data_IF_112221167348
#
_entry.id   IF_112221167348
#
_cell.length_a   1.000
_cell.length_b   1.000
_cell.length_c   1.000
_cell.angle_alpha   90.00
_cell.angle_beta   90.00
_cell.angle_gamma   90.00
#
_symmetry.space_group_name_H-M   'P 1'
#
loop_
_entity.id
_entity.type
_entity.pdbx_description
1 polymer ?
#
# COMPACT_ATOMS: atom_id res chain seq x y z
N UNK A 1 34.54 23.41 -34.25
CA UNK A 1 33.31 22.25 -34.10
C UNK A 1 33.53 20.82 -34.11
N UNK A 2 35.02 20.18 -34.49
CA UNK A 2 35.40 18.65 -34.16
C UNK A 2 35.47 18.97 -32.33
N UNK A 3 36.21 20.06 -32.30
CA UNK A 3 36.58 19.72 -30.58
C UNK A 3 35.31 19.93 -29.73
N UNK A 4 34.37 20.00 -29.90
CA UNK A 4 33.49 19.58 -29.55
C UNK A 4 32.43 18.53 -29.33
N UNK A 5 32.60 17.43 -29.65
CA UNK A 5 32.55 16.07 -30.36
C UNK A 5 33.27 15.48 -29.23
N UNK A 6 34.42 15.54 -29.18
CA UNK A 6 35.37 14.61 -28.13
C UNK A 6 35.03 14.82 -26.45
N UNK A 7 34.25 16.02 -26.25
CA UNK A 7 34.11 16.56 -24.97
C UNK A 7 32.75 15.69 -24.17
N UNK A 8 32.02 15.29 -25.24
CA UNK A 8 30.77 14.26 -24.83
C UNK A 8 30.74 13.51 -24.03
N UNK A 9 31.77 12.32 -24.69
CA UNK A 9 31.50 11.01 -24.03
C UNK A 9 32.43 11.33 -22.51
N UNK A 10 33.25 12.11 -22.18
CA UNK A 10 34.26 12.26 -20.76
C UNK A 10 32.94 13.28 -20.04
N UNK A 11 32.27 13.63 -20.67
CA UNK A 11 31.02 14.62 -19.69
C UNK A 11 29.77 13.33 -19.34
N UNK A 12 29.45 12.79 -20.28
CA UNK A 12 28.44 11.61 -20.05
C UNK A 12 29.27 10.24 -18.88
N UNK A 13 30.41 9.90 -19.13
CA UNK A 13 30.97 9.29 -18.28
C UNK A 13 31.12 10.14 -16.95
N UNK A 14 31.35 11.13 -16.48
CA UNK A 14 31.59 11.86 -15.07
C UNK A 14 29.97 12.28 -15.14
N UNK A 15 29.10 12.40 -15.75
CA UNK A 15 27.47 12.52 -15.19
C UNK A 15 26.92 11.45 -15.03
N UNK A 16 27.24 9.85 -15.59
CA UNK A 16 27.09 8.82 -15.55
C UNK A 16 27.98 8.21 -13.59
N UNK A 17 29.09 8.92 -13.13
CA UNK A 17 29.56 8.25 -12.09
C UNK A 17 28.99 9.22 -11.15
N UNK A 18 28.66 10.50 -11.25
CA UNK A 18 27.83 11.17 -10.50
C UNK A 18 26.70 10.91 -10.16
N UNK A 19 25.71 9.70 -10.75
CA UNK A 19 24.80 9.36 -10.89
C UNK A 19 24.75 8.19 -10.05
N UNK A 20 26.17 7.40 -9.87
CA UNK A 20 26.22 6.30 -9.35
C UNK A 20 26.46 6.68 -7.63
N UNK A 21 27.59 7.66 -7.64
CA UNK A 21 27.60 8.05 -6.38
C UNK A 21 26.50 8.68 -5.50
N UNK A 22 25.36 9.67 -6.08
CA UNK A 22 24.12 10.46 -5.28
C UNK A 22 23.57 8.94 -4.49
N UNK A 23 23.35 7.87 -4.57
CA UNK A 23 22.57 6.89 -3.66
C UNK A 23 23.69 6.62 -2.72
N UNK A 24 24.94 6.06 -2.53
CA UNK A 24 26.04 5.93 -1.53
C UNK A 24 26.47 6.89 -0.76
N UNK A 25 26.22 8.25 -1.37
CA UNK A 25 26.67 9.68 -0.84
C UNK A 25 25.28 9.90 0.39
N UNK A 26 24.01 9.53 -0.31
CA UNK A 26 22.82 9.63 0.61
C UNK A 26 22.76 8.25 1.72
N UNK A 27 23.11 7.17 1.37
CA UNK A 27 23.61 6.11 2.74
C UNK A 27 24.70 6.88 3.45
N UNK A 28 25.40 6.98 3.47
CA UNK A 28 26.95 7.52 4.24
C UNK A 28 26.29 8.84 5.26
N UNK A 29 25.65 9.57 4.76
CA UNK A 29 24.96 10.36 5.43
C UNK A 29 23.75 9.68 6.24
N UNK A 30 23.34 9.04 5.84
CA UNK A 30 22.32 8.47 6.66
C UNK A 30 22.67 7.55 7.92
N UNK A 31 24.22 6.70 7.64
CA UNK A 31 24.91 6.17 8.09
C UNK A 31 25.45 7.34 9.34
N UNK A 32 25.90 8.56 8.82
CA UNK A 32 26.45 9.67 10.40
C UNK A 32 25.45 9.95 10.69
N UNK A 33 24.72 10.38 10.48
CA UNK A 33 23.45 10.45 10.86
C UNK A 33 22.99 9.44 12.01
N UNK A 34 22.80 8.40 11.60
CA UNK A 34 22.50 6.96 12.41
C UNK A 34 23.03 6.76 13.68
N UNK A 35 24.68 7.08 13.43
CA UNK A 35 25.65 6.60 14.44
C UNK A 35 25.54 8.33 15.44
N UNK A 36 25.40 9.71 14.88
CA UNK A 36 25.36 10.46 16.41
C UNK A 36 23.90 10.49 16.97
N UNK A 37 22.42 9.72 16.34
CA UNK A 37 21.89 9.55 16.87
C UNK A 37 22.05 8.32 18.27
N UNK A 38 22.21 7.56 17.90
CA UNK A 38 23.16 6.60 18.49
C UNK A 38 23.70 6.96 19.76
N UNK A 39 24.36 7.83 19.68
CA UNK A 39 25.49 8.15 20.60
C UNK A 39 24.36 9.52 21.40
N UNK A 40 23.18 9.93 20.58
CA UNK A 40 22.96 11.23 21.78
C UNK A 40 21.44 10.76 22.05
N UNK A 41 20.73 9.33 21.46
CA UNK A 41 19.61 9.34 22.22
C UNK A 41 19.75 7.31 22.15
N UNK A 42 20.69 6.57 22.59
CA UNK A 42 20.74 5.10 22.91
C UNK A 42 19.47 4.36 23.00
N UNK A 43 18.64 4.20 23.90
CA UNK A 43 17.54 3.62 24.20
C UNK A 43 16.61 3.78 23.17
N UNK A 44 16.11 4.89 23.10
CA UNK A 44 14.63 4.91 21.73
C UNK A 44 15.38 4.02 20.26
N UNK A 45 16.71 4.47 20.04
CA UNK A 45 16.86 4.24 18.73
C UNK A 45 17.14 2.36 18.53
N UNK A 46 18.28 1.94 19.62
CA UNK A 46 17.85 0.40 19.91
C UNK A 46 16.79 -0.47 19.66
N UNK A 47 15.35 0.23 20.91
CA UNK A 47 14.42 -0.07 20.30
C UNK A 47 13.62 0.45 18.90
N UNK A 48 13.84 1.26 18.37
CA UNK A 48 13.78 1.49 16.88
C UNK A 48 14.01 0.42 15.88
N UNK A 49 15.54 -0.25 16.42
CA UNK A 49 16.24 -0.92 15.55
C UNK A 49 16.03 -2.74 15.61
N UNK A 50 15.51 -2.78 17.22
CA UNK A 50 14.95 -4.44 17.30
C UNK A 50 13.57 -3.96 16.83
N UNK A 51 12.73 -3.30 16.84
CA UNK A 51 11.15 -3.43 16.66
C UNK A 51 11.15 -3.28 15.11
N UNK A 52 12.39 -2.70 14.30
CA UNK A 52 12.40 -2.70 12.73
C UNK A 52 12.72 -4.74 12.48
N UNK A 53 13.74 -4.91 13.65
CA UNK A 53 14.32 -6.13 12.77
C UNK A 53 13.32 -7.02 13.47
N UNK A 54 12.68 -6.96 14.17
CA UNK A 54 11.38 -7.89 14.31
C UNK A 54 10.69 -7.64 13.14
N UNK A 55 9.74 -6.99 12.95
CA UNK A 55 8.88 -6.25 11.79
C UNK A 55 9.14 -7.00 10.42
N UNK A 56 10.51 -6.29 9.71
CA UNK A 56 10.99 -6.67 8.64
C UNK A 56 10.79 -8.40 8.63
N UNK A 57 10.75 -9.17 9.16
CA UNK A 57 10.78 -10.75 9.42
C UNK A 57 9.80 -11.05 8.80
N UNK A 58 8.32 -10.36 8.94
CA UNK A 58 7.22 -11.19 8.24
C UNK A 58 7.11 -11.37 6.82
N UNK A 59 8.23 -10.44 6.43
CA UNK A 59 8.53 -10.22 4.88
C UNK A 59 9.27 -11.71 4.30
N UNK A 60 9.05 -12.50 4.32
CA UNK A 60 9.24 -13.80 4.12
C UNK A 60 9.18 -14.29 2.52
N UNK A 61 10.72 -14.36 1.56
CA UNK A 61 11.41 -14.60 2.11
C UNK A 61 12.20 -13.44 2.15
N UNK A 62 13.30 -13.04 3.55
CA UNK A 62 13.66 -11.92 3.31
C UNK A 62 15.37 -12.52 2.61
N UNK A 63 15.17 -11.39 1.93
CA UNK A 63 16.48 -10.48 1.03
C UNK A 63 17.20 -9.94 1.14
N UNK A 64 18.57 -9.42 1.10
CA UNK A 64 18.93 -8.39 0.85
C UNK A 64 18.21 -7.39 0.09
N UNK A 65 17.65 -7.37 -0.70
CA UNK A 65 16.62 -6.44 -1.56
C UNK A 65 15.70 -6.14 -0.70
N UNK A 66 15.03 -6.94 -0.08
CA UNK A 66 13.93 -6.28 1.23
C UNK A 66 14.20 -5.47 2.14
N UNK A 67 15.30 -6.38 2.85
CA UNK A 67 16.11 -5.28 4.12
C UNK A 67 16.46 -3.77 3.63
N UNK A 68 17.15 -3.48 2.43
CA UNK A 68 17.36 -2.26 1.99
C UNK A 68 15.97 -1.70 1.63
N UNK A 69 14.89 -1.99 0.88
CA UNK A 69 14.34 -1.19 0.04
C UNK A 69 13.46 -1.44 1.70
N UNK A 70 12.96 -1.48 2.97
CA UNK A 70 12.61 -1.98 3.97
C UNK A 70 13.60 -0.77 5.39
N UNK A 71 14.77 -0.71 4.84
CA UNK A 71 15.39 0.53 5.77
C UNK A 71 15.79 1.74 5.41
N UNK A 72 16.06 1.82 4.07
CA UNK A 72 16.75 2.81 2.82
C UNK A 72 15.98 3.14 2.04
N UNK A 73 15.16 2.16 1.77
CA UNK A 73 14.04 2.72 0.33
C UNK A 73 12.55 2.64 0.94
N UNK A 74 11.30 2.79 0.23
CA UNK A 74 10.41 2.89 0.73
C UNK A 74 9.45 2.50 1.99
N UNK A 75 9.86 1.63 2.53
CA UNK A 75 9.53 1.32 3.80
C UNK A 75 10.35 1.77 4.81
N UNK A 76 10.82 2.82 4.28
CA UNK A 76 11.21 3.48 5.53
C UNK A 76 10.75 4.37 6.47
N UNK A 77 9.18 4.52 6.34
CA UNK A 77 8.12 5.10 6.96
C UNK A 77 7.22 3.94 7.73
N UNK A 78 7.56 2.53 7.64
CA UNK A 78 6.88 1.29 7.88
C UNK A 78 7.88 1.57 9.18
N UNK A 79 9.14 1.43 8.79
CA UNK A 79 10.70 0.58 9.78
C UNK A 79 10.53 1.86 11.10
N UNK A 80 10.27 3.32 10.23
CA UNK A 80 9.82 4.48 11.52
C UNK A 80 8.85 4.01 12.43
N UNK A 81 8.09 3.43 11.95
CA UNK A 81 6.47 3.22 12.82
C UNK A 81 6.35 1.54 13.38
N UNK A 82 7.58 1.10 13.22
CA UNK A 82 7.59 -0.52 13.51
C UNK A 82 7.14 -0.25 15.34
N UNK A 83 7.63 0.60 16.27
CA UNK A 83 6.95 0.23 17.66
C UNK A 83 5.81 0.25 17.69
N UNK A 84 5.23 0.89 16.94
CA UNK A 84 3.78 1.65 16.98
C UNK A 84 2.81 0.28 16.43
N UNK A 85 3.58 -0.20 15.03
CA UNK A 85 2.80 -1.65 14.46
C UNK A 85 2.69 -2.91 15.40
N UNK A 86 3.61 -3.14 16.27
CA UNK A 86 4.21 -3.87 17.58
C UNK A 86 2.87 -4.01 18.33
N UNK A 87 3.14 -2.70 18.89
CA UNK A 87 2.00 -2.40 19.39
C UNK A 87 0.47 -2.69 18.85
N UNK A 88 0.07 -2.30 17.87
CA UNK A 88 -1.35 -2.27 17.29
C UNK A 88 -1.52 -3.91 17.50
N UNK A 89 -0.35 -4.82 17.07
CA UNK A 89 -0.11 -6.00 17.13
C UNK A 89 -0.71 -6.73 18.52
N UNK A 90 -0.35 -6.22 19.26
CA UNK A 90 -0.24 -6.86 20.53
C UNK A 90 -1.86 -6.28 21.04
N UNK A 91 -2.57 -5.00 20.59
CA UNK A 91 -3.97 -4.77 20.96
C UNK A 91 -4.74 -5.29 19.79
N UNK A 92 -4.40 -6.36 18.69
CA UNK A 92 -4.99 -7.14 18.47
C UNK A 92 -5.11 -8.71 19.21
N UNK A 93 -4.60 -9.06 20.09
CA UNK A 93 -4.49 -10.21 20.40
C UNK A 93 -5.89 -10.70 21.06
N UNK A 94 -6.32 -11.81 20.94
CA UNK A 94 -5.81 -12.88 20.29
C UNK A 94 -5.53 -13.32 19.16
N UNK A 95 -6.25 -12.16 18.00
CA UNK A 95 -6.23 -12.13 16.42
C UNK A 95 -4.83 -11.78 16.22
N UNK A 96 -4.06 -12.77 16.16
CA UNK A 96 -2.78 -12.48 15.61
C UNK A 96 -2.56 -12.33 14.40
N UNK A 97 -1.49 -11.38 13.70
CA UNK A 97 -1.71 -11.24 12.45
C UNK A 97 -0.77 -11.93 11.24
N UNK A 98 -1.46 -12.83 10.69
CA UNK A 98 -1.25 -14.07 9.94
C UNK A 98 -0.54 -13.66 8.29
N UNK A 99 -0.59 -11.87 8.22
CA UNK A 99 0.07 -11.07 6.85
C UNK A 99 -1.38 -11.57 5.95
N UNK A 100 -1.97 -12.45 5.36
CA UNK A 100 -2.32 -12.94 4.66
C UNK A 100 -3.80 -13.88 5.46
N UNK A 101 -5.15 -13.51 5.01
CA UNK A 101 -6.10 -13.83 5.42
C UNK A 101 -7.45 -14.27 4.33
N UNK A 102 -8.30 -15.41 4.81
CA UNK A 102 -9.14 -15.40 4.50
C UNK A 102 -10.74 -15.21 5.14
N UNK A 103 -11.56 -14.43 3.98
CA UNK A 103 -12.88 -14.15 4.33
C UNK A 103 -13.66 -14.44 5.88
N UNK A 104 -13.54 -15.92 5.82
CA UNK A 104 -13.97 -16.94 6.94
C UNK A 104 -13.63 -16.75 8.09
N UNK A 105 -12.56 -16.42 8.22
CA UNK A 105 -11.79 -15.71 9.76
C UNK A 105 -12.17 -15.09 10.47
N UNK A 106 -12.68 -13.82 9.55
CA UNK A 106 -12.93 -12.34 10.25
C UNK A 106 -14.21 -12.87 10.56
N UNK A 107 -14.43 -11.38 11.83
CA UNK A 107 -15.85 -11.44 12.23
C UNK A 107 -17.13 -11.53 11.29
N UNK A 108 -18.15 -12.03 11.55
CA UNK A 108 -19.42 -12.32 10.63
C UNK A 108 -19.62 -10.38 10.18
N UNK A 109 -20.10 -9.67 10.53
CA UNK A 109 -20.18 -8.53 10.90
C UNK A 109 -19.06 -8.30 9.56
N UNK A 110 -18.33 -8.38 9.74
CA UNK A 110 -17.22 -7.71 8.62
C UNK A 110 -17.45 -8.53 7.45
N UNK A 111 -17.54 -9.62 7.03
CA UNK A 111 -17.88 -10.36 6.27
C UNK A 111 -18.82 -9.71 5.19
N UNK A 112 -19.93 -9.48 5.81
CA UNK A 112 -21.53 -9.10 5.54
C UNK A 112 -20.84 -7.66 4.87
N UNK A 113 -20.50 -6.92 5.80
CA UNK A 113 -19.92 -5.64 5.28
C UNK A 113 -19.03 -5.75 3.76
N UNK A 114 -18.52 -6.73 4.10
CA UNK A 114 -17.56 -7.02 2.53
C UNK A 114 -18.17 -7.72 1.22
N UNK A 115 -19.12 -7.89 1.83
CA UNK A 115 -20.12 -8.82 0.36
C UNK A 115 -21.16 -7.84 0.37
N UNK A 116 -21.45 -6.87 1.19
CA UNK A 116 -22.66 -6.03 0.43
C UNK A 116 -22.23 -4.47 -0.10
N UNK A 117 -20.49 -4.43 0.22
CA UNK A 117 -20.16 -3.82 -0.50
C UNK A 117 -19.68 -3.88 -2.24
N UNK A 118 -19.17 -5.38 -2.21
CA UNK A 118 -18.72 -6.12 -3.42
C UNK A 118 -20.38 -5.99 -4.12
N UNK A 119 -21.55 -6.38 -3.53
CA UNK A 119 -22.90 -6.87 -4.28
C UNK A 119 -23.43 -5.52 -4.70
N UNK A 120 -23.37 -4.14 -4.30
CA UNK A 120 -23.42 -2.69 -4.34
C UNK A 120 -22.74 -2.85 -5.68
N UNK A 121 -21.03 -2.57 -5.65
CA UNK A 121 -20.45 -2.20 -6.53
C UNK A 121 -20.56 -3.08 -7.95
N UNK A 122 -21.03 -4.46 -7.74
CA UNK A 122 -21.36 -4.71 -9.06
C UNK A 122 -22.57 -4.56 -9.73
N UNK A 123 -23.99 -4.31 -8.52
CA UNK A 123 -24.85 -3.97 -9.41
C UNK A 123 -24.70 -3.13 -9.65
N UNK A 124 -24.59 -1.91 -9.05
CA UNK A 124 -23.93 -0.70 -9.81
C UNK A 124 -23.45 -0.10 -10.52
N UNK A 125 -22.64 -1.29 -11.44
CA UNK A 125 -21.68 -1.31 -12.83
C UNK A 125 -20.57 -0.55 -12.40
N UNK A 126 -20.06 -0.07 -11.31
CA UNK A 126 -18.73 0.28 -10.59
C UNK A 126 -17.92 0.37 -11.98
N UNK A 127 -17.27 -1.32 -11.98
CA UNK A 127 -16.16 -0.81 -13.11
C UNK A 127 -16.27 -0.57 -14.71
N UNK A 128 -17.33 -0.42 -15.06
CA UNK A 128 -17.89 0.29 -16.38
C UNK A 128 -17.65 1.78 -16.45
N UNK A 129 -18.65 2.47 -15.06
CA UNK A 129 -18.61 4.06 -14.84
C UNK A 129 -17.52 4.66 -14.31
N UNK A 130 -16.46 3.66 -13.65
CA UNK A 130 -15.29 4.04 -13.54
C UNK A 130 -13.57 4.08 -14.76
N UNK A 131 -14.37 2.58 -15.51
CA UNK A 131 -13.14 3.13 -16.81
C UNK A 131 -13.64 3.82 -17.58
N UNK A 132 -14.51 4.77 -17.95
CA UNK A 132 -15.06 5.47 -18.92
C UNK A 132 -14.44 6.87 -18.27
N UNK A 133 -14.39 7.00 -17.23
CA UNK A 133 -13.48 8.15 -16.43
C UNK A 133 -11.65 8.13 -16.71
N UNK A 134 -11.57 6.92 -17.50
CA UNK A 134 -9.98 6.65 -17.12
C UNK A 134 -8.89 7.74 -18.18
N UNK A 135 -10.47 7.83 -19.33
CA UNK A 135 -9.28 8.92 -20.54
C UNK A 135 -8.04 8.34 -21.01
N UNK A 136 -7.34 7.07 -21.08
CA UNK A 136 -6.59 6.69 -21.37
C UNK A 136 -5.36 6.29 -20.33
N UNK A 137 -5.74 7.41 -19.37
CA UNK A 137 -4.47 7.14 -18.24
C UNK A 137 -4.14 5.71 -18.06
N UNK A 138 -2.53 5.76 -17.17
CA UNK A 138 -2.09 4.53 -17.54
C UNK A 138 -2.77 3.84 -16.10
N UNK A 139 -2.75 4.83 -15.08
CA UNK A 139 -3.48 3.88 -13.83
C UNK A 139 -4.25 4.99 -12.94
N UNK A 140 -5.66 4.95 -12.88
CA UNK A 140 -6.79 5.75 -12.15
C UNK A 140 -7.58 5.24 -10.85
N UNK A 141 -8.06 6.01 -9.90
CA UNK A 141 -7.92 5.85 -9.02
C UNK A 141 -9.07 6.70 -8.02
N UNK A 142 -10.40 6.39 -7.82
CA UNK A 142 -11.55 7.05 -7.27
C UNK A 142 -12.24 6.30 -6.07
N UNK A 143 -11.58 7.25 -5.04
CA UNK A 143 -12.07 7.21 -3.47
C UNK A 143 -13.10 7.78 -3.05
N UNK A 144 -14.34 6.83 -2.48
CA UNK A 144 -15.80 7.20 -1.76
C UNK A 144 -15.28 7.56 -0.53
N UNK A 145 -14.21 6.99 0.23
CA UNK A 145 -14.69 7.20 1.60
C UNK A 145 -12.82 6.89 1.75
N UNK A 146 -12.56 7.79 3.09
CA UNK A 146 -10.95 7.49 3.48
C UNK A 146 -10.87 7.65 4.85
N UNK A 147 -10.89 6.66 5.40
CA UNK A 147 -10.14 6.63 6.98
C UNK A 147 -11.70 7.33 7.45
N UNK A 148 -13.02 6.70 7.14
CA UNK A 148 -13.81 7.38 7.66
C UNK A 148 -14.62 8.32 7.46
N UNK A 149 -14.20 8.74 6.68
CA UNK A 149 -14.10 10.34 5.94
C UNK A 149 -14.92 10.11 4.57
N UNK A 150 -16.15 10.40 4.17
CA UNK A 150 -17.03 10.57 3.29
C UNK A 150 -16.08 11.41 1.91
N UNK A 151 -15.60 11.13 0.94
CA UNK A 151 -15.17 12.18 -0.44
C UNK A 151 -16.22 12.34 -1.29
N UNK A 152 -15.98 13.42 -1.84
CA UNK A 152 -17.33 13.56 -2.90
C UNK A 152 -16.67 12.83 -4.54
N UNK A 153 -17.92 12.14 -5.32
CA UNK A 153 -17.09 11.54 -6.45
C UNK A 153 -18.22 11.87 -7.57
N UNK A 154 -17.86 12.04 -8.70
CA UNK A 154 -18.91 11.75 -9.76
C UNK A 154 -19.68 10.77 -10.01
N UNK A 155 -19.35 9.68 -9.99
CA UNK A 155 -19.82 8.73 -9.65
C UNK A 155 -20.42 8.05 -8.42
N UNK A 156 -21.81 8.32 -8.24
CA UNK A 156 -23.03 7.92 -6.88
C UNK A 156 -22.84 7.11 -6.87
N UNK A 157 -22.27 6.20 -5.31
CA UNK A 157 -22.93 5.03 -5.02
C UNK A 157 -23.11 5.58 -3.54
N UNK A 158 -24.50 5.40 -3.05
CA UNK A 158 -24.57 6.29 -1.62
C UNK A 158 -24.41 5.16 -0.86
N UNK A 159 -24.48 3.70 -1.10
CA UNK A 159 -24.21 2.99 -0.25
C UNK A 159 -22.85 2.84 0.56
N UNK A 160 -21.74 3.08 -0.26
CA UNK A 160 -20.31 3.85 0.21
C UNK A 160 -20.46 5.00 0.84
N UNK A 161 -21.50 5.50 0.87
CA UNK A 161 -21.21 7.06 2.01
C UNK A 161 -21.55 6.48 3.55
N UNK A 162 -22.49 5.09 3.58
CA UNK A 162 -23.15 4.42 5.07
C UNK A 162 -21.67 4.53 6.30
N UNK A 163 -22.49 4.23 7.21
CA UNK A 163 -21.59 4.09 8.55
C UNK A 163 -21.13 2.40 8.65
N UNK A 164 -20.08 2.22 8.19
CA UNK A 164 -19.50 1.02 8.62
C UNK A 164 -18.80 0.46 10.35
N UNK A 165 -18.92 -0.51 10.76
CA UNK A 165 -18.52 -1.05 12.04
C UNK A 165 -16.72 -1.06 11.54
N UNK A 166 -16.54 -2.08 10.18
CA UNK A 166 -15.06 -2.20 9.76
C UNK A 166 -14.52 -1.12 9.19
N UNK A 167 -15.15 -1.47 8.04
CA UNK A 167 -15.02 -0.33 6.69
C UNK A 167 -13.99 0.54 7.07
N UNK A 168 -13.22 1.27 6.85
CA UNK A 168 -12.69 2.33 7.18
C UNK A 168 -12.68 3.42 5.66
N UNK A 169 -11.93 2.34 4.57
CA UNK A 169 -11.61 3.58 3.31
C UNK A 169 -12.47 2.38 2.03
N UNK A 170 -12.97 3.03 1.15
CA UNK A 170 -13.61 2.54 0.24
C UNK A 170 -12.73 3.06 -1.02
N UNK A 171 -12.56 2.58 -2.10
CA UNK A 171 -12.10 3.10 -3.65
C UNK A 171 -11.99 2.23 -4.58
N UNK A 172 -11.80 2.41 -5.78
CA UNK A 172 -11.24 1.56 -6.61
C UNK A 172 -10.47 2.46 -7.20
N UNK A 173 -9.77 0.97 -8.03
CA UNK A 173 -8.08 1.24 -8.59
C UNK A 173 -8.08 0.47 -10.03
N UNK A 174 -8.31 1.52 -11.38
CA UNK A 174 -7.66 0.94 -12.74
C UNK A 174 -6.34 0.93 -12.92
N UNK A 175 -6.06 -0.26 -13.70
CA UNK A 175 -4.80 -0.52 -13.83
C UNK A 175 -4.98 -0.39 -15.65
N UNK A 176 -4.42 0.41 -16.04
CA UNK A 176 -4.56 0.19 -18.05
C UNK A 176 -3.53 -1.09 -18.07
N UNK A 177 -3.64 -1.65 -19.69
CA UNK A 177 -2.75 -2.23 -20.36
C UNK A 177 -1.15 -2.26 -19.72
N UNK A 178 -0.50 -3.22 -19.32
CA UNK A 178 0.98 -3.76 -19.01
C UNK A 178 1.23 -2.68 -18.02
N UNK A 179 0.21 -2.82 -16.90
CA UNK A 179 0.71 -1.29 -15.76
C UNK A 179 1.17 -2.02 -14.82
N UNK A 180 2.04 -1.54 -14.02
CA UNK A 180 2.80 -2.29 -12.55
C UNK A 180 2.56 -1.06 -11.73
N UNK A 181 2.75 -1.37 -10.26
CA UNK A 181 3.07 -0.69 -8.75
C UNK A 181 4.71 -1.35 -8.70
N UNK A 182 5.61 -0.21 -8.04
CA UNK A 182 6.81 -0.75 -7.85
C UNK A 182 6.59 -1.61 -6.39
N UNK A 183 7.16 -2.86 -5.90
CA UNK A 183 7.46 -3.28 -4.32
C UNK A 183 7.72 -2.25 -3.55
N UNK A 184 6.73 -2.39 -2.65
CA UNK A 184 6.49 -1.10 -1.44
C UNK A 184 5.76 -1.81 -0.36
N UNK A 185 5.57 -0.85 0.82
CA UNK A 185 5.56 -1.20 1.83
C UNK A 185 4.03 -0.41 2.68
N UNK A 186 3.14 -0.62 2.86
CA UNK A 186 2.27 0.37 3.65
C UNK A 186 2.74 1.11 4.88
N UNK A 187 2.20 1.87 5.62
CA UNK A 187 3.08 2.51 6.44
C UNK A 187 2.62 1.75 7.84
N UNK A 188 1.30 1.50 8.21
CA UNK A 188 0.31 1.22 9.79
C UNK A 188 -0.67 0.00 9.21
N UNK A 189 -0.51 -0.77 10.40
CA UNK A 189 -1.24 -1.99 10.53
C UNK A 189 -2.46 -1.33 11.10
N UNK A 190 -3.42 -0.48 11.35
CA UNK A 190 -4.66 -0.75 12.24
C UNK A 190 -5.57 -1.54 11.28
N UNK A 191 -5.25 -1.14 10.12
CA UNK A 191 -6.13 -2.30 8.99
C UNK A 191 -5.84 -2.65 8.22
N UNK A 192 -6.70 -4.22 7.79
CA UNK A 192 -6.15 -4.85 6.44
C UNK A 192 -6.71 -4.30 5.36
N UNK A 193 -6.21 -4.59 4.10
CA UNK A 193 -6.49 -4.42 3.00
C UNK A 193 -6.97 -5.66 2.09
N UNK A 194 -8.68 -5.36 2.20
CA UNK A 194 -9.29 -6.49 1.33
C UNK A 194 -9.70 -5.44 -0.40
N UNK A 195 -8.91 -6.44 -1.58
CA UNK A 195 -8.82 -6.03 -2.59
C UNK A 195 -9.99 -7.28 -3.17
N UNK A 196 -10.65 -6.88 -4.00
CA UNK A 196 -11.62 -7.70 -4.92
C UNK A 196 -11.79 -6.95 -6.73
N UNK A 197 -11.44 -8.14 -7.81
CA UNK A 197 -11.31 -7.56 -9.08
C UNK A 197 -12.99 -7.78 -9.27
N UNK A 198 -13.63 -6.67 -10.06
CA UNK A 198 -14.98 -6.08 -10.12
C UNK A 198 -14.94 -5.94 -11.22
N UNK A 199 -14.45 -6.52 -12.41
CA UNK A 199 -14.28 -6.71 -13.95
C UNK A 199 -13.60 -8.02 -14.24
N UNK A 200 -14.03 -8.29 -15.35
CA UNK A 200 -13.71 -10.21 -15.33
C UNK A 200 -11.69 -10.30 -15.99
N UNK A 201 -11.54 -11.28 -15.29
CA UNK A 201 -9.90 -10.98 -15.52
C UNK A 201 -9.58 -12.70 -15.82
N UNK A 202 -9.02 -12.81 -17.11
CA UNK A 202 -8.97 -14.61 -17.46
C UNK A 202 -7.34 -14.55 -17.86
N UNK A 203 -6.41 -13.62 -17.80
CA UNK A 203 -4.68 -14.12 -17.80
C UNK A 203 -3.89 -13.95 -16.32
N UNK A 204 -3.43 -14.41 -16.31
CA UNK A 204 -2.31 -15.16 -15.14
C UNK A 204 -1.65 -13.49 -14.73
N UNK A 205 -1.84 -13.14 -16.30
CA UNK A 205 -0.81 -11.88 -15.80
C UNK A 205 -1.31 -11.06 -15.28
N UNK A 206 -2.07 -10.93 -14.92
CA UNK A 206 -2.89 -9.86 -14.00
C UNK A 206 -2.60 -10.38 -12.23
N UNK A 207 -2.44 -9.82 -11.50
CA UNK A 207 -1.80 -10.92 -10.32
C UNK A 207 -1.37 -9.80 -9.09
N UNK A 208 -0.90 -10.03 -7.54
CA UNK A 208 -0.76 -9.15 -6.93
C UNK A 208 0.53 -9.89 -5.77
N UNK A 209 1.88 -9.86 -5.97
CA UNK A 209 2.45 -10.48 -5.21
C UNK A 209 2.64 -9.71 -3.61
N UNK A 210 2.74 -10.28 -2.96
CA UNK A 210 2.52 -10.18 -0.99
C UNK A 210 3.43 -11.02 -0.77
N UNK A 211 4.41 -10.36 0.24
CA UNK A 211 5.93 -11.07 0.54
C UNK A 211 6.31 -12.39 -0.11
N UNK A 212 6.39 -13.94 -0.03
CA UNK A 212 6.03 -15.21 -0.48
C UNK A 212 5.04 -15.62 -1.67
N UNK A 213 3.75 -14.54 -1.27
CA UNK A 213 2.52 -15.24 -2.08
C UNK A 213 1.79 -14.30 -3.43
N UNK A 214 1.75 -14.84 -4.49
CA UNK A 214 1.02 -14.73 -5.69
C UNK A 214 -0.15 -14.92 -5.60
N UNK A 215 -1.17 -14.26 -5.66
CA UNK A 215 -2.56 -13.76 -5.77
C UNK A 215 -3.09 -13.79 -7.36
N UNK A 216 -3.44 -14.75 -8.17
CA UNK A 216 -4.31 -14.21 -9.52
C UNK A 216 -5.23 -14.03 -9.42
N UNK A 217 -5.61 -13.14 -10.17
CA UNK A 217 -7.04 -12.42 -10.51
C UNK A 217 -8.05 -13.31 -10.77
N UNK A 218 -7.26 -13.98 -11.76
CA UNK A 218 -7.78 -15.14 -12.56
C UNK A 218 -8.67 -16.39 -11.92
N UNK A 219 -8.18 -16.55 -10.84
CA UNK A 219 -8.02 -17.70 -10.09
C UNK A 219 -9.47 -17.19 -8.67
N UNK A 220 -8.99 -16.52 -8.13
CA UNK A 220 -9.68 -15.65 -7.37
C UNK A 220 -10.40 -14.37 -7.11
N UNK A 221 -11.45 -13.98 -7.34
CA UNK A 221 -11.44 -12.29 -7.00
C UNK A 221 -11.20 -11.68 -5.67
N UNK A 222 -11.12 -12.12 -4.83
CA UNK A 222 -10.57 -11.61 -3.29
C UNK A 222 -9.83 -12.14 -2.65
N UNK A 223 -9.05 -11.28 -2.31
CA UNK A 223 -7.77 -11.50 -1.81
C UNK A 223 -7.49 -10.49 -0.58
N UNK A 224 -7.57 -10.79 0.49
CA UNK A 224 -7.66 -10.06 1.57
C UNK A 224 -6.03 -10.08 2.89
N UNK A 225 -4.93 -9.23 2.91
CA UNK A 225 -3.46 -9.04 3.46
C UNK A 225 -3.32 -7.74 4.07
N UNK A 226 -2.64 -7.74 5.25
CA UNK A 226 -1.66 -6.78 6.02
C UNK A 226 -0.86 -5.71 4.88
N UNK A 227 -1.40 -4.81 4.55
CA UNK A 227 -0.45 -3.74 3.72
C UNK A 227 0.59 -3.43 4.07
N UNK A 228 0.99 -3.38 5.28
CA UNK A 228 2.11 -3.65 5.54
C UNK A 228 3.55 -3.85 5.40
N UNK A 229 3.48 -5.47 4.82
CA UNK A 229 3.80 -6.45 3.70
C UNK A 229 4.07 -6.10 2.63
N UNK A 230 5.39 -5.89 2.15
CA UNK A 230 6.09 -5.73 1.11
C UNK A 230 5.21 -6.18 -0.03
N UNK A 231 4.72 -5.59 -0.69
CA UNK A 231 3.58 -6.03 -2.05
C UNK A 231 3.72 -5.18 -3.27
N UNK A 232 3.33 -5.54 -4.11
CA UNK A 232 3.19 -5.35 -5.65
C UNK A 232 1.68 -5.05 -6.42
N UNK A 233 1.12 -4.64 -7.42
CA UNK A 233 0.35 -5.05 -8.29
C UNK A 233 0.81 -4.96 -9.37
N UNK A 234 0.34 -5.62 -10.17
CA UNK A 234 0.67 -5.93 -11.55
C UNK A 234 -0.72 -6.96 -12.21
N UNK A 235 0.13 -5.81 -13.46
CA UNK A 235 -1.18 -6.28 -15.45
C UNK A 235 -0.24 -6.24 -15.99
N UNK A 236 0.22 -7.04 -16.44
CA UNK A 236 1.14 -7.45 -17.66
C UNK A 236 -0.09 -7.51 -19.06
N UNK A 237 -1.09 -8.11 -18.39
CA UNK A 237 -2.54 -8.38 -19.66
C UNK A 237 -2.53 -7.00 -20.82
N UNK A 238 -3.41 -7.64 -21.90
CA UNK A 238 -3.71 -6.49 -22.85
C UNK A 238 -5.22 -6.19 -22.27
N UNK A 239 -5.67 -5.88 -21.02
CA UNK A 239 -7.12 -5.84 -20.51
C UNK A 239 -6.73 -5.23 -19.23
N UNK A 240 -7.99 -4.44 -19.38
CA UNK A 240 -8.08 -3.35 -17.91
C UNK A 240 -8.37 -4.30 -16.53
N UNK A 241 -7.74 -3.75 -15.29
CA UNK A 241 -7.92 -4.73 -14.29
C UNK A 241 -8.91 -3.65 -13.67
N UNK A 242 -9.93 -3.76 -12.84
CA UNK A 242 -10.42 -2.60 -12.35
C UNK A 242 -10.72 -3.36 -10.82
N UNK A 243 -9.98 -3.08 -9.62
CA UNK A 243 -9.54 -3.56 -8.45
C UNK A 243 -11.19 -2.39 -7.09
N UNK A 244 -11.89 -2.91 -6.97
CA UNK A 244 -12.59 -2.49 -5.65
C UNK A 244 -11.19 -2.64 -4.23
N UNK A 245 -10.81 -1.22 -3.89
CA UNK A 245 -10.32 -1.37 -2.74
C UNK A 245 -10.95 -1.10 -1.44
N UNK A 246 -10.79 -1.67 -0.56
CA UNK A 246 -11.33 -1.53 0.92
C UNK A 246 -10.61 -2.16 2.18
N UNK A 247 -10.42 -0.71 3.02
CA UNK A 247 -9.43 -0.83 4.19
C UNK A 247 -10.26 -1.34 5.37
N UNK A 248 -10.21 -2.59 6.02
CA UNK A 248 -10.75 -2.98 7.39
C UNK A 248 -10.54 -2.61 8.65
N UNK A 249 -10.90 -2.24 9.43
CA UNK A 249 -10.31 -2.56 10.88
C UNK A 249 -9.87 -3.89 11.17
N UNK A 250 -8.83 -4.22 11.94
CA UNK A 250 -7.97 -5.61 12.13
C UNK A 250 -9.36 -6.34 13.09
N UNK A 251 -9.52 -7.57 13.17
CA UNK A 251 -10.61 -7.79 14.23
C UNK A 251 -9.86 -7.62 15.44
N UNK A 252 -10.12 -6.93 16.41
CA UNK A 252 -9.39 -6.74 18.06
C UNK A 252 -11.00 -6.33 19.20
N UNK A 253 -10.05 -6.43 20.29
CA UNK A 253 -11.13 -6.10 21.49
C UNK A 253 -11.20 -4.94 21.63
N UNK A 254 -9.95 -4.37 21.21
CA UNK A 254 -10.09 -2.87 21.32
C UNK A 254 -10.29 -2.10 19.95
N UNK A 255 -11.31 -2.76 19.85
CA UNK A 255 -11.88 -1.42 17.89
C UNK A 255 -11.97 -0.33 18.20
N UNK A 256 -12.36 0.21 19.12
CA UNK A 256 -12.53 1.58 19.49
C UNK A 256 -11.19 2.49 19.52
N UNK A 257 -10.11 1.51 19.84
CA UNK A 257 -8.54 2.03 19.83
C UNK A 257 -7.86 2.15 18.57
N UNK A 258 -8.43 0.97 17.88
CA UNK A 258 -7.96 1.14 16.55
C UNK A 258 -8.79 2.44 15.66
N UNK A 259 -9.88 2.50 15.56
CA UNK A 259 -10.55 3.48 15.34
C UNK A 259 -10.33 4.95 15.53
N UNK A 260 -9.54 5.42 16.61
CA UNK A 260 -8.75 6.38 17.39
C UNK A 260 -8.02 6.48 16.30
N UNK A 261 -7.10 5.52 16.25
CA UNK A 261 -5.60 4.90 15.43
C UNK A 261 -6.15 5.82 13.96
N UNK A 262 -7.14 5.02 13.40
CA UNK A 262 -7.16 5.76 11.91
C UNK A 262 -7.63 6.69 11.86
N UNK A 263 -8.50 7.54 12.72
CA UNK A 263 -8.78 8.89 13.11
C UNK A 263 -7.52 9.55 12.80
N UNK A 264 -6.77 9.67 13.97
CA UNK A 264 -5.90 10.35 14.26
C UNK A 264 -4.16 10.15 12.40
N UNK A 265 -4.29 8.79 12.08
CA UNK A 265 -3.85 8.97 10.68
C UNK A 265 -4.17 9.85 9.94
N UNK A 266 -6.09 9.81 9.51
CA UNK A 266 -6.56 10.81 8.93
C UNK A 266 -6.09 12.39 8.88
N UNK A 267 -6.21 12.17 10.28
CA UNK A 267 -6.11 14.11 10.52
C UNK A 267 -4.61 14.33 10.47
N UNK A 268 -4.01 13.66 10.45
CA UNK A 268 -2.44 14.10 10.29
C UNK A 268 -1.95 13.96 8.91
N UNK A 269 -2.51 12.60 8.39
CA UNK A 269 -2.27 12.28 6.43
C UNK A 269 -2.67 13.57 5.56
N UNK A 270 -4.15 13.86 5.77
CA UNK A 270 -4.91 14.60 5.23
C UNK A 270 -4.03 15.57 4.59
N UNK A 271 -3.61 16.13 4.99
CA UNK A 271 -2.62 17.04 3.96
C UNK A 271 -1.60 17.17 2.64
N UNK A 272 -0.93 15.55 3.22
CA UNK A 272 -0.04 14.73 2.35
C UNK A 272 -0.68 13.69 1.71
N UNK A 273 -2.15 13.94 1.51
CA UNK A 273 -2.49 12.02 0.11
C UNK A 273 -2.42 12.00 -0.49
N UNK A 274 -1.94 13.36 -1.13
CA UNK A 274 -1.43 13.41 -2.63
C UNK A 274 -0.06 13.06 -2.58
N UNK A 275 1.14 12.95 -1.84
CA UNK A 275 2.07 12.48 -1.45
C UNK A 275 1.91 10.67 -1.71
N UNK A 276 1.51 9.99 -0.86
CA UNK A 276 0.70 8.78 -0.85
C UNK A 276 0.51 8.34 -2.43
N UNK A 277 -0.46 9.36 -2.95
CA UNK A 277 -1.27 8.66 -4.49
C UNK A 277 -0.40 9.31 -5.05
N UNK A 278 0.67 10.17 -5.31
CA UNK A 278 1.64 10.52 -6.51
C UNK A 278 1.32 9.76 -7.90
N UNK A 279 1.78 8.90 -8.19
CA UNK A 279 1.39 8.04 -9.10
C UNK A 279 0.46 7.75 -9.42
N UNK A 280 -0.96 8.22 -9.11
CA UNK A 280 -2.49 7.72 -9.87
C UNK A 280 -2.93 8.82 -10.03
N UNK A 281 -3.35 8.85 -11.18
CA UNK A 281 -4.54 9.61 -11.86
C UNK A 281 -5.92 9.72 -10.86
N UNK A 282 -6.37 10.95 -9.81
CA UNK A 282 -7.29 10.55 -9.40
C UNK A 282 -8.90 10.88 -10.69
N UNK A 283 -9.50 9.78 -10.26
CA UNK A 283 -10.90 9.92 -11.38
C UNK A 283 -12.04 11.11 -10.26
N UNK A 284 -12.64 11.81 -11.10
CA UNK A 284 -13.60 12.52 -10.52
C UNK A 284 -14.88 12.14 -9.83
#
# INVERSE_FOLDING_TARGET
>A
MLALIGLMPVLDNHMRQFRFYKPVFKCLKRIIAFAAALWLIPLPLIVWLITGLVDVTRNRPISLQTLQRYFCGNGIVTWMLSPFNLFIDLCCLPNWNSGIYRKVHLPTVCQSEIDRIVTNALEGKLAERVCEQLKGEKRGMMMFKWYGQNLPTTVEMPFFHEQFQYIQTIGVSVFNRRQSTSLHFGPIRPTLRVLYNINEVVSEDAYIDVGNHRHFWSREKLFIFDDTLQHRSVNDSDALRVCLFVDILRPSYMQWLLRSIVTMVRLTSAPIRRVFYKNWTFLK
#
